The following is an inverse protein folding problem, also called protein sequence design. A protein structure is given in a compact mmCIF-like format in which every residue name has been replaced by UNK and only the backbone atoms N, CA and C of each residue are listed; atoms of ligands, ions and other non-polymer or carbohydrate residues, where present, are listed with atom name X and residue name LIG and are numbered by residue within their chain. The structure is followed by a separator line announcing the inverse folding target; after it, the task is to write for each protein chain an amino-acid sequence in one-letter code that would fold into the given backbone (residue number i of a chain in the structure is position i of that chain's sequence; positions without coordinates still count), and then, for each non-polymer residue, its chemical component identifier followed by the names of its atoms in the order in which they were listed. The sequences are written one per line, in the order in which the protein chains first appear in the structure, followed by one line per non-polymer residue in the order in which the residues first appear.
data_IF_885972321388
#
_entry.id   IF_885972321388
#
_cell.length_a   1.000
_cell.length_b   1.000
_cell.length_c   1.000
_cell.angle_alpha   90.00
_cell.angle_beta   90.00
_cell.angle_gamma   90.00
#
_symmetry.space_group_name_H-M   'P 1'
#
loop_
_entity.id
_entity.type
_entity.pdbx_description
1 polymer ?
#
# COMPACT_ATOMS: atom_id res chain seq x y z
N UNK A 1 -1.55 -0.99 -30.16
CA UNK A 1 -0.62 -0.40 -29.24
C UNK A 1 0.52 -0.29 -29.56
N UNK A 2 1.06 0.97 -29.89
CA UNK A 2 3.01 0.96 -30.07
C UNK A 2 3.33 0.94 -28.44
N UNK A 3 4.71 -0.02 -28.41
CA UNK A 3 4.70 -0.34 -27.55
C UNK A 3 4.66 1.04 -26.32
N UNK A 4 4.27 1.10 -25.80
CA UNK A 4 4.50 2.00 -24.72
C UNK A 4 5.57 2.37 -24.20
N UNK A 5 5.87 3.45 -23.86
CA UNK A 5 7.23 3.86 -23.07
C UNK A 5 7.28 3.64 -22.12
N UNK A 6 8.28 2.60 -21.61
CA UNK A 6 8.07 2.46 -20.39
C UNK A 6 9.34 3.02 -19.16
N UNK A 7 9.29 3.85 -18.12
CA UNK A 7 9.72 4.45 -17.38
C UNK A 7 10.79 3.82 -16.32
N UNK A 8 12.53 4.32 -17.56
CA UNK A 8 13.17 3.58 -16.80
C UNK A 8 13.83 3.65 -15.57
N UNK A 9 14.76 2.96 -15.11
CA UNK A 9 14.88 2.59 -13.55
C UNK A 9 14.95 4.45 -13.17
N UNK A 10 16.35 4.82 -13.56
CA UNK A 10 16.32 6.09 -12.54
C UNK A 10 15.79 6.91 -12.59
N UNK A 11 14.95 7.12 -13.53
CA UNK A 11 13.52 7.97 -13.92
C UNK A 11 12.68 7.77 -12.57
N UNK A 12 12.54 6.64 -12.49
CA UNK A 12 10.95 6.19 -11.96
C UNK A 12 11.36 6.20 -10.79
N UNK A 13 12.69 5.93 -10.25
CA UNK A 13 13.16 6.25 -8.80
C UNK A 13 13.31 7.59 -8.32
N UNK A 14 13.55 9.04 -9.29
CA UNK A 14 13.68 9.80 -9.42
C UNK A 14 12.65 10.54 -8.94
N UNK A 15 11.20 10.27 -9.93
CA UNK A 15 10.05 10.27 -9.58
C UNK A 15 8.74 10.14 -7.97
N UNK A 16 9.97 8.95 -7.52
CA UNK A 16 9.15 8.76 -6.68
C UNK A 16 10.01 9.13 -4.95
N UNK A 17 11.13 9.37 -5.78
CA UNK A 17 11.86 10.23 -4.40
C UNK A 17 11.38 11.69 -4.16
N UNK A 18 11.43 11.89 -5.70
CA UNK A 18 10.75 14.00 -5.69
C UNK A 18 9.12 13.66 -4.63
N UNK A 19 8.15 12.69 -4.95
CA UNK A 19 7.26 12.67 -4.37
C UNK A 19 7.53 12.75 -2.78
N UNK A 20 8.39 11.62 -2.14
CA UNK A 20 8.04 11.00 -0.97
C UNK A 20 8.83 11.36 -0.16
N UNK A 21 10.18 12.18 -0.58
CA UNK A 21 11.44 12.08 -0.27
C UNK A 21 11.59 13.10 -0.12
N UNK A 22 11.62 14.03 -0.52
CA UNK A 22 12.12 15.60 -0.85
C UNK A 22 11.51 16.28 -0.46
N UNK A 23 9.98 16.02 0.46
CA UNK A 23 9.24 16.79 0.98
C UNK A 23 9.78 17.52 2.72
N UNK A 24 10.45 15.74 2.95
CA UNK A 24 11.72 15.58 4.01
C UNK A 24 12.82 15.93 4.22
N UNK A 25 13.37 16.51 3.14
CA UNK A 25 15.01 16.68 2.60
C UNK A 25 15.38 18.43 2.88
N UNK A 26 16.09 18.72 3.71
CA UNK A 26 16.51 19.96 4.11
C UNK A 26 16.27 21.07 2.84
N UNK A 27 15.47 22.27 2.15
CA UNK A 27 15.85 22.83 1.36
C UNK A 27 17.19 23.33 0.87
N UNK A 28 18.20 23.36 1.83
CA UNK A 28 19.33 23.82 1.55
C UNK A 28 20.60 22.75 2.07
N UNK A 29 21.44 22.36 1.64
CA UNK A 29 22.39 21.61 1.60
C UNK A 29 23.15 22.52 2.97
N UNK A 30 22.69 22.44 4.23
CA UNK A 30 23.45 22.66 5.50
C UNK A 30 24.15 21.81 5.85
N UNK A 31 25.36 22.03 5.72
CA UNK A 31 26.56 20.80 5.21
C UNK A 31 27.05 20.00 7.14
N UNK A 32 25.75 21.06 8.36
CA UNK A 32 26.36 20.29 9.40
C UNK A 32 25.73 20.27 10.50
N UNK A 33 24.04 19.68 10.14
CA UNK A 33 23.39 19.20 11.44
C UNK A 33 23.02 17.30 10.69
N UNK A 34 23.61 17.04 11.65
CA UNK A 34 23.47 15.25 11.46
C UNK A 34 22.04 15.03 11.74
N UNK A 35 21.46 14.34 11.08
CA UNK A 35 19.88 14.47 11.10
C UNK A 35 19.53 13.48 12.19
N UNK A 36 18.69 14.42 12.81
CA UNK A 36 17.98 13.75 14.41
C UNK A 36 17.22 12.73 14.10
N UNK A 37 17.31 11.54 15.12
CA UNK A 37 16.42 10.14 15.22
C UNK A 37 15.21 10.17 14.62
N UNK A 38 14.90 11.36 14.95
CA UNK A 38 12.89 11.28 13.96
C UNK A 38 13.30 11.66 13.02
N UNK A 39 14.15 12.72 12.55
CA UNK A 39 14.56 12.91 11.01
C UNK A 39 14.92 11.22 9.70
N UNK A 40 15.64 11.04 10.63
CA UNK A 40 16.06 9.28 10.16
C UNK A 40 14.91 8.09 10.14
N UNK A 41 14.19 7.91 11.22
CA UNK A 41 12.91 7.39 11.29
C UNK A 41 12.54 7.55 9.79
N UNK A 42 11.90 8.94 9.83
CA UNK A 42 10.54 9.50 9.10
C UNK A 42 11.27 9.54 7.12
N UNK A 43 12.47 9.55 7.06
CA UNK A 43 12.87 9.67 5.49
C UNK A 43 13.29 7.85 5.34
N UNK A 44 13.95 7.28 6.08
CA UNK A 44 13.80 5.99 6.67
C UNK A 44 11.88 5.02 6.10
N UNK A 45 11.46 5.41 6.06
CA UNK A 45 10.32 5.20 6.00
C UNK A 45 9.34 5.56 4.88
N UNK A 46 9.71 6.94 4.28
CA UNK A 46 9.55 7.69 3.00
C UNK A 46 10.41 6.37 1.61
N UNK A 47 11.68 6.25 2.11
CA UNK A 47 12.59 5.68 0.93
C UNK A 47 12.52 3.74 1.20
N UNK A 48 11.81 3.04 2.15
CA UNK A 48 11.29 2.20 1.90
C UNK A 48 9.93 1.89 1.37
N UNK A 49 9.17 3.24 1.43
CA UNK A 49 8.13 3.56 -0.09
C UNK A 49 8.59 3.37 -1.14
N UNK A 50 9.23 4.03 -1.42
CA UNK A 50 10.61 3.99 -3.21
C UNK A 50 10.83 2.89 -3.33
N UNK A 51 11.83 1.65 -2.53
CA UNK A 51 11.61 0.56 -2.97
C UNK A 51 10.52 -0.17 -2.89
N UNK A 52 9.51 -0.06 -2.16
CA UNK A 52 8.44 -0.87 -2.79
C UNK A 52 7.65 -0.65 -3.96
N UNK A 53 7.72 0.55 -3.93
CA UNK A 53 6.50 0.85 -5.63
C UNK A 53 8.36 0.69 -6.52
N UNK A 54 9.61 0.54 -6.55
CA UNK A 54 10.15 0.40 -7.81
C UNK A 54 10.03 -1.34 -8.15
N UNK A 55 10.64 -1.95 -6.55
CA UNK A 55 11.21 -3.37 -6.67
C UNK A 55 10.13 -4.17 -6.97
N UNK A 56 8.96 -3.65 -6.64
CA UNK A 56 7.83 -4.62 -6.49
C UNK A 56 6.48 -4.47 -7.81
N UNK A 57 5.96 -3.13 -7.32
CA UNK A 57 5.00 -2.47 -7.80
C UNK A 57 5.35 -2.24 -9.06
N UNK A 58 6.00 -1.47 -9.73
CA UNK A 58 6.19 -0.86 -11.24
C UNK A 58 6.71 -2.01 -12.25
N UNK A 59 7.62 -2.74 -11.08
CA UNK A 59 8.23 -3.69 -11.79
C UNK A 59 7.07 -5.38 -12.14
N UNK A 60 6.00 -4.86 -10.89
CA UNK A 60 5.42 -6.05 -11.42
C UNK A 60 4.22 -5.52 -12.56
N UNK A 61 3.63 -4.70 -12.86
CA UNK A 61 3.66 -3.90 -13.73
C UNK A 61 4.45 -3.97 -15.55
N UNK A 62 5.77 -3.70 -15.06
CA UNK A 62 6.88 -4.07 -16.25
C UNK A 62 7.53 -5.22 -15.97
N UNK A 63 7.71 -6.41 -16.30
CA UNK A 63 8.28 -7.30 -15.99
C UNK A 63 9.88 -6.81 -16.63
N UNK A 64 9.61 -6.79 -17.40
CA UNK A 64 11.86 -5.90 -18.36
C UNK A 64 12.24 -5.14 -17.61
N UNK A 65 11.82 -4.78 -16.32
CA UNK A 65 12.47 -3.71 -15.84
C UNK A 65 13.76 -4.41 -14.85
N UNK A 66 14.41 -4.31 -14.54
CA UNK A 66 15.59 -5.18 -13.84
C UNK A 66 15.01 -4.47 -12.03
N UNK A 67 15.53 -5.88 -11.45
CA UNK A 67 15.49 -5.55 -9.88
C UNK A 67 16.77 -4.98 -9.57
N UNK A 68 16.28 -3.92 -8.80
CA UNK A 68 17.53 -2.79 -8.10
C UNK A 68 18.12 -3.62 -6.66
N UNK A 69 19.23 -4.33 -6.74
CA UNK A 69 19.57 -4.47 -5.13
C UNK A 69 20.27 -3.34 -4.32
N UNK A 70 20.38 -3.52 -3.15
CA UNK A 70 20.27 -2.80 -2.00
C UNK A 70 21.18 -2.32 -2.33
N UNK A 71 22.70 -2.27 -3.27
CA UNK A 71 24.00 -1.32 -3.25
C UNK A 71 23.06 -0.34 -4.53
N UNK A 72 23.52 -0.94 -5.29
CA UNK A 72 22.89 -0.45 -6.84
C UNK A 72 21.01 0.46 -6.29
N UNK A 73 20.50 0.38 -5.72
CA UNK A 73 19.36 1.18 -5.60
C UNK A 73 20.10 2.58 -4.33
N UNK A 74 20.63 2.10 -3.43
CA UNK A 74 21.23 3.25 -2.59
C UNK A 74 21.99 4.20 -3.38
N UNK A 75 23.22 3.70 -4.29
CA UNK A 75 23.63 4.64 -5.55
C UNK A 75 23.10 5.04 -5.98
N UNK A 76 21.76 4.55 -7.06
CA UNK A 76 20.65 5.51 -7.87
C UNK A 76 20.15 6.52 -6.76
N UNK A 77 19.42 5.87 -5.67
CA UNK A 77 19.04 7.41 -4.41
C UNK A 77 19.82 8.34 -4.45
N UNK A 78 21.11 8.33 -4.20
CA UNK A 78 22.03 9.39 -3.72
C UNK A 78 22.47 10.49 -4.81
N UNK A 79 22.71 9.68 -5.96
CA UNK A 79 23.25 10.52 -7.06
C UNK A 79 21.72 11.32 -8.10
N UNK A 80 20.35 10.45 -7.41
CA UNK A 80 19.15 10.83 -7.63
C UNK A 80 19.07 12.08 -6.61
N UNK A 81 19.48 11.84 -5.63
CA UNK A 81 19.46 13.25 -4.15
C UNK A 81 20.17 13.36 -3.38
N UNK A 82 21.54 13.86 -3.35
CA UNK A 82 22.82 14.01 -2.89
C UNK A 82 22.45 14.13 -1.65
N UNK A 83 21.39 15.23 -1.09
CA UNK A 83 20.70 15.20 0.18
C UNK A 83 20.29 13.58 1.57
N UNK A 84 20.34 12.68 0.63
CA UNK A 84 19.91 11.34 0.66
C UNK A 84 21.53 11.15 1.64
N UNK A 85 22.49 11.51 1.32
CA UNK A 85 24.34 11.32 1.78
C UNK A 85 24.13 11.17 3.54
N UNK A 86 23.64 12.11 3.77
CA UNK A 86 23.51 12.26 5.11
C UNK A 86 22.97 11.43 5.99
N UNK A 87 22.28 10.30 5.41
CA UNK A 87 21.32 9.33 5.79
C UNK A 87 21.62 8.08 5.63
N UNK A 88 22.80 7.82 4.76
CA UNK A 88 23.14 6.69 4.63
C UNK A 88 24.79 6.56 4.65
N UNK A 89 25.10 6.04 5.56
CA UNK A 89 27.09 5.99 5.96
C UNK A 89 27.43 4.94 5.42
N UNK A 90 26.58 3.94 4.82
CA UNK A 90 27.60 3.36 3.90
C UNK A 90 27.48 3.86 3.13
N UNK A 91 27.02 4.28 2.52
CA UNK A 91 27.52 5.27 1.35
C UNK A 91 28.67 6.10 1.02
N UNK A 92 28.77 6.80 2.71
CA UNK A 92 29.50 7.59 3.14
C UNK A 92 31.02 6.74 2.54
N UNK A 93 31.17 5.97 3.27
CA UNK A 93 32.44 5.26 3.80
C UNK A 93 33.24 3.92 2.40
N UNK A 94 32.28 4.26 1.38
CA UNK A 94 32.62 3.08 0.12
C UNK A 94 34.10 2.67 -0.48
N UNK A 95 34.38 4.31 -0.32
CA UNK A 95 35.83 4.55 -0.49
C UNK A 95 36.95 3.79 0.58
N UNK A 96 36.32 3.85 1.84
CA UNK A 96 37.42 3.87 2.99
C UNK A 96 38.07 2.10 3.56
N UNK A 97 37.41 1.12 3.41
CA UNK A 97 37.52 -0.22 3.93
C UNK A 97 37.23 -1.61 3.35
N UNK A 98 38.02 -2.46 3.18
CA UNK A 98 37.50 -3.91 2.85
C UNK A 98 36.39 -4.34 4.11
N UNK A 99 35.46 -4.57 3.68
CA UNK A 99 34.00 -4.51 4.16
C UNK A 99 33.83 -5.70 5.17
N UNK A 100 34.35 -6.48 6.31
CA UNK A 100 34.44 -7.40 7.17
C UNK A 100 33.39 -7.98 7.67
N UNK A 101 32.08 -6.79 7.64
CA UNK A 101 30.91 -6.88 7.79
C UNK A 101 29.83 -5.86 7.97
N UNK A 102 29.11 -6.04 6.85
CA UNK A 102 28.33 -4.97 6.07
C UNK A 102 27.21 -4.64 6.86
N UNK A 103 26.56 -5.29 7.49
CA UNK A 103 25.63 -5.08 8.25
C UNK A 103 25.37 -4.54 9.76
N UNK A 104 26.82 -4.63 10.14
CA UNK A 104 27.04 -3.66 11.58
C UNK A 104 26.85 -2.18 11.29
N UNK A 105 27.41 -2.04 9.64
CA UNK A 105 27.80 -0.46 9.31
C UNK A 105 26.98 -0.11 8.73
N UNK A 106 25.46 -0.55 8.35
CA UNK A 106 24.22 0.26 8.03
C UNK A 106 23.67 1.29 8.91
N UNK A 107 23.38 2.62 8.32
CA UNK A 107 22.47 3.08 8.87
C UNK A 107 21.40 2.97 8.85
N UNK A 108 20.33 3.50 10.15
CA UNK A 108 18.60 3.25 9.38
C UNK A 108 18.18 3.07 8.16
N UNK A 109 18.20 4.20 7.70
CA UNK A 109 17.82 4.12 5.85
C UNK A 109 18.50 3.33 5.30
N UNK A 110 19.27 3.00 5.57
CA UNK A 110 20.22 1.50 4.84
C UNK A 110 19.43 -0.07 5.30
N UNK A 111 19.32 -0.41 6.34
CA UNK A 111 18.98 -1.01 6.82
C UNK A 111 17.62 -1.30 6.60
N UNK A 112 16.69 -0.63 6.43
CA UNK A 112 15.31 -0.19 6.16
C UNK A 112 15.20 -0.75 4.57
N UNK A 113 16.32 0.11 3.31
CA UNK A 113 16.50 -0.30 2.18
C UNK A 113 16.42 -1.86 1.88
N UNK A 114 17.79 -2.26 2.81
CA UNK A 114 17.88 -3.68 2.71
C UNK A 114 16.91 -4.25 3.14
N UNK A 115 16.12 -4.45 4.27
CA UNK A 115 14.80 -5.12 4.59
C UNK A 115 13.59 -4.97 3.49
N UNK A 116 13.85 -3.84 2.50
CA UNK A 116 12.57 -4.19 1.73
C UNK A 116 13.17 -4.67 0.41
N UNK A 117 14.19 -4.65 0.12
CA UNK A 117 14.50 -5.29 -0.93
C UNK A 117 14.38 -6.59 -0.68
N UNK A 118 14.47 -7.32 0.46
CA UNK A 118 14.54 -8.67 0.45
C UNK A 118 12.83 -9.04 0.74
N UNK A 119 11.69 -8.11 0.98
CA UNK A 119 10.62 -8.14 0.71
C UNK A 119 10.43 -8.43 -0.34
N UNK A 120 10.99 -7.31 -1.50
CA UNK A 120 10.68 -7.26 -2.40
C UNK A 120 10.88 -8.98 -3.45
N UNK A 121 12.13 -9.53 -3.19
CA UNK A 121 12.82 -10.26 -3.82
C UNK A 121 11.51 -11.15 -2.95
N UNK A 122 11.02 -11.76 -2.16
CA UNK A 122 10.08 -12.94 -1.82
C UNK A 122 8.42 -12.87 -2.07
N UNK A 123 8.26 -11.41 -2.67
CA UNK A 123 7.02 -11.33 -2.69
C UNK A 123 7.21 -11.56 -4.73
N UNK A 124 8.45 -11.40 -5.05
CA UNK A 124 8.68 -11.92 -6.44
C UNK A 124 7.52 -11.27 -7.58
N UNK A 125 8.15 -9.98 -8.01
CA UNK A 125 7.14 -9.14 -8.98
C UNK A 125 6.76 -9.97 -10.46
N UNK A 126 7.67 -10.84 -10.73
CA UNK A 126 7.29 -11.93 -11.79
C UNK A 126 5.97 -12.32 -11.50
N UNK A 127 5.37 -12.72 -10.33
CA UNK A 127 4.11 -13.50 -10.57
C UNK A 127 2.89 -12.32 -9.94
N UNK A 128 1.73 -12.78 -10.50
CA UNK A 128 0.38 -12.18 -10.34
C UNK A 128 0.18 -12.09 -8.99
N UNK A 129 0.35 -12.95 -8.32
CA UNK A 129 0.01 -13.39 -6.78
C UNK A 129 1.10 -14.20 -5.85
N UNK A 130 1.63 -13.58 -4.85
CA UNK A 130 2.85 -13.71 -4.18
C UNK A 130 2.20 -15.74 -3.65
N UNK A 131 3.20 -16.35 -3.72
CA UNK A 131 2.71 -17.47 -3.00
C UNK A 131 3.18 -16.66 -1.23
N UNK A 132 2.12 -17.45 -0.76
CA UNK A 132 2.12 -16.86 1.00
C UNK A 132 1.75 -18.00 1.67
N UNK A 133 1.92 -19.40 0.93
CA UNK A 133 1.87 -20.35 1.78
C UNK A 133 2.80 -20.74 2.85
N UNK A 134 2.27 -20.65 4.40
CA UNK A 134 3.28 -21.48 5.46
C UNK A 134 3.94 -19.34 5.85
N UNK A 135 3.08 -18.48 5.40
CA UNK A 135 3.57 -17.30 5.89
C UNK A 135 3.36 -17.03 6.95
N UNK A 136 3.93 -16.76 8.29
CA UNK A 136 3.00 -15.91 9.56
C UNK A 136 2.09 -14.96 9.00
N UNK A 137 0.82 -15.04 10.23
CA UNK A 137 0.25 -13.87 10.13
C UNK A 137 1.01 -13.15 11.34
N UNK A 138 1.29 -11.64 10.45
CA UNK A 138 2.05 -10.93 12.00
C UNK A 138 1.22 -9.22 11.48
N UNK A 139 -0.01 -9.29 10.81
CA UNK A 139 -0.60 -7.69 10.83
C UNK A 139 -2.09 -8.11 10.47
N UNK A 140 -3.05 -7.06 10.98
CA UNK A 140 -4.53 -6.98 10.59
C UNK A 140 -4.80 -5.86 10.03
N UNK A 141 -4.97 -6.25 9.09
CA UNK A 141 -5.92 -5.06 7.99
C UNK A 141 -7.35 -4.53 8.07
N UNK A 142 -7.64 -3.84 8.50
CA UNK A 142 -8.81 -3.98 7.54
C UNK A 142 -9.19 -2.34 6.98
N UNK A 143 -10.80 -3.37 5.67
CA UNK A 143 -10.88 -2.20 5.16
C UNK A 143 -12.66 -2.12 5.78
N UNK A 144 -12.63 -0.97 6.23
CA UNK A 144 -14.03 -0.21 6.72
C UNK A 144 -14.77 0.33 5.80
N UNK A 145 -16.36 -0.23 5.73
CA UNK A 145 -17.09 0.45 4.99
C UNK A 145 -18.07 1.39 6.11
N UNK A 146 -18.58 2.69 5.70
CA UNK A 146 -20.16 3.15 6.42
C UNK A 146 -21.05 1.85 6.05
N UNK A 147 -22.58 1.87 6.51
CA UNK A 147 -23.57 1.32 6.90
C UNK A 147 -24.21 1.31 5.39
N UNK A 148 -23.74 2.20 4.77
CA UNK A 148 -24.79 2.35 3.62
C UNK A 148 -23.51 1.75 2.08
N UNK A 149 -22.51 1.25 2.76
CA UNK A 149 -21.32 0.57 1.44
C UNK A 149 -21.28 1.91 0.34
N UNK A 150 -21.24 2.94 0.78
CA UNK A 150 -20.65 3.84 -0.49
C UNK A 150 -19.63 4.33 -0.01
N UNK A 151 -19.20 4.68 1.53
CA UNK A 151 -17.38 5.19 1.27
C UNK A 151 -16.87 4.28 2.15
N UNK A 152 -15.63 3.75 2.44
CA UNK A 152 -14.60 3.77 3.42
C UNK A 152 -13.93 4.53 4.17
N UNK A 153 -13.28 3.80 5.22
CA UNK A 153 -12.37 4.92 5.93
C UNK A 153 -10.86 4.59 5.66
N UNK A 154 -10.60 5.52 5.52
CA UNK A 154 -8.68 5.70 5.14
C UNK A 154 -7.74 6.89 5.84
N UNK A 155 -6.60 6.18 6.06
CA UNK A 155 -6.00 7.13 7.11
C UNK A 155 -4.64 7.81 6.05
N UNK A 156 -5.09 8.93 6.27
CA UNK A 156 -3.65 9.55 5.53
C UNK A 156 -2.75 9.71 6.44
N UNK A 157 -1.45 9.54 5.63
CA UNK A 157 0.11 9.76 6.28
C UNK A 157 0.28 8.87 7.51
N UNK A 158 -0.88 7.96 8.06
CA UNK A 158 -0.71 7.20 8.81
C UNK A 158 0.80 5.69 8.78
N UNK A 159 1.07 5.64 7.91
CA UNK A 159 1.89 4.79 7.22
C UNK A 159 3.82 5.27 6.91
N UNK A 160 2.92 5.93 5.66
CA UNK A 160 3.93 6.76 5.08
C UNK A 160 3.05 8.11 5.00
N UNK A 161 3.98 9.50 5.09
CA UNK A 161 3.46 10.75 4.90
C UNK A 161 3.25 11.07 3.29
N UNK A 162 1.83 11.45 3.15
CA UNK A 162 1.46 11.68 1.97
C UNK A 162 0.36 10.65 1.19
N UNK A 163 0.57 9.35 2.36
CA UNK A 163 0.24 8.36 1.69
C UNK A 163 -1.48 7.92 2.51
N UNK A 164 -2.26 7.66 1.64
CA UNK A 164 -3.50 6.68 1.93
C UNK A 164 -3.42 5.20 2.58
N UNK A 165 -3.59 4.67 3.45
CA UNK A 165 -3.53 3.64 4.12
C UNK A 165 -5.10 2.71 4.85
N UNK A 166 -5.22 1.24 4.76
CA UNK A 166 -5.89 1.32 5.33
C UNK A 166 -6.12 1.04 6.92
N UNK A 167 -6.67 0.74 7.62
CA UNK A 167 -6.64 0.81 9.68
C UNK A 167 -5.92 -0.66 9.72
N UNK A 168 -4.86 -0.80 9.78
CA UNK A 168 -3.42 -1.68 9.94
C UNK A 168 -3.02 -2.12 11.24
N UNK A 169 -2.87 -2.72 12.38
CA UNK A 169 -2.05 -3.02 13.14
C UNK A 169 -1.69 -4.17 13.09
N UNK A 170 0.11 -4.57 13.92
CA UNK A 170 0.86 -5.14 13.63
C UNK A 170 0.32 -6.18 14.88
N UNK A 171 0.88 -7.75 14.46
CA UNK A 171 0.59 -8.52 15.90
C UNK A 171 2.22 -8.72 17.28
N UNK A 172 1.64 -8.16 18.31
CA UNK A 172 2.88 -8.39 19.26
C UNK A 172 3.50 -10.01 19.55
N UNK A 173 4.21 -10.64 18.52
CA UNK A 173 4.70 -11.69 18.63
C UNK A 173 5.76 -11.92 19.93
N UNK A 174 6.22 -10.92 20.63
CA UNK A 174 6.61 -11.22 22.29
C UNK A 174 5.61 -11.67 23.13
N UNK A 175 4.64 -11.85 22.85
CA UNK A 175 3.58 -12.75 24.13
C UNK A 175 3.37 -14.09 23.21
N UNK A 176 3.38 -14.32 22.48
CA UNK A 176 3.21 -15.94 21.79
C UNK A 176 4.26 -16.52 22.00
N UNK A 177 4.80 -16.90 23.77
CA UNK A 177 5.82 -18.30 23.83
C UNK A 177 4.84 -18.97 24.52
N UNK A 178 3.24 -18.76 24.54
CA UNK A 178 2.25 -19.66 25.38
C UNK A 178 1.12 -20.12 24.18
N UNK A 179 0.67 -21.09 24.01
CA UNK A 179 -0.28 -21.33 23.13
C UNK A 179 -0.35 -21.67 21.59
N UNK A 180 0.54 -22.94 21.41
CA UNK A 180 -0.11 -24.35 20.86
C UNK A 180 -1.42 -24.14 19.72
N UNK A 181 -0.42 -24.45 18.45
CA UNK A 181 -1.21 -24.79 17.00
C UNK A 181 -2.62 -24.48 16.65
N UNK A 182 -3.41 -23.82 17.29
CA UNK A 182 -4.32 -22.70 16.21
C UNK A 182 -4.40 -21.45 16.60
N UNK A 183 -3.61 -20.21 15.59
CA UNK A 183 -4.10 -19.05 15.77
C UNK A 183 -5.60 -18.74 16.04
N UNK A 184 -6.39 -18.61 16.94
CA UNK A 184 -7.46 -18.34 16.78
C UNK A 184 -8.40 -17.10 16.37
N UNK A 185 -9.12 -17.13 15.21
CA UNK A 185 -9.67 -16.06 14.36
C UNK A 185 -9.92 -14.84 15.36
N UNK A 186 -10.54 -15.47 16.81
CA UNK A 186 -11.18 -14.71 17.30
C UNK A 186 -9.97 -13.82 18.09
N UNK A 187 -8.47 -13.92 18.13
CA UNK A 187 -7.43 -13.43 18.39
C UNK A 187 -7.04 -11.78 17.37
N UNK A 188 -7.60 -12.40 15.74
CA UNK A 188 -7.09 -11.16 14.98
C UNK A 188 -8.30 -10.26 14.89
N UNK A 189 -10.11 -10.40 15.16
CA UNK A 189 -10.67 -10.29 15.48
C UNK A 189 -10.63 -9.14 16.55
N UNK A 190 -10.05 -9.08 17.66
CA UNK A 190 -10.00 -8.68 18.98
C UNK A 190 -8.85 -7.72 18.58
N UNK A 191 -7.98 -7.80 17.83
CA UNK A 191 -6.57 -6.80 17.17
C UNK A 191 -7.64 -6.00 16.32
N UNK A 192 -8.28 -6.08 15.55
CA UNK A 192 -8.96 -5.80 14.28
C UNK A 192 -10.04 -4.70 15.03
N UNK A 193 -10.88 -5.11 15.81
CA UNK A 193 -11.61 -3.71 16.59
C UNK A 193 -10.74 -2.74 17.47
N UNK A 194 -9.59 -3.73 17.60
CA UNK A 194 -8.79 -2.36 18.76
C UNK A 194 -7.92 -1.09 17.81
N UNK A 195 -8.25 -1.74 16.64
CA UNK A 195 -7.35 -1.26 15.40
C UNK A 195 -8.25 -0.03 15.09
N UNK A 196 -9.46 -0.50 15.07
CA UNK A 196 -10.65 0.41 14.42
C UNK A 196 -10.24 1.13 15.75
N UNK A 197 -10.99 1.01 16.89
CA UNK A 197 -11.56 2.07 17.88
C UNK A 197 -10.67 2.85 17.99
N UNK A 198 -9.21 2.33 18.24
CA UNK A 198 -8.04 3.21 17.74
C UNK A 198 -7.60 4.44 16.74
N UNK A 199 -8.08 3.66 15.57
CA UNK A 199 -7.91 4.73 14.48
C UNK A 199 -9.54 5.85 14.36
N UNK A 200 -10.46 5.35 14.67
CA UNK A 200 -11.53 5.89 14.44
C UNK A 200 -12.60 6.33 15.89
N UNK A 201 -12.16 5.75 16.59
CA UNK A 201 -13.11 6.07 18.06
C UNK A 201 -14.41 5.06 18.04
N UNK A 202 -14.35 4.26 17.18
CA UNK A 202 -16.07 3.12 16.79
C UNK A 202 -15.96 2.06 17.64
N UNK A 203 -17.14 1.78 18.37
CA UNK A 203 -16.97 0.62 19.01
C UNK A 203 -16.96 -0.53 18.67
N UNK A 204 -16.65 -1.48 19.01
CA UNK A 204 -16.88 -2.94 18.38
C UNK A 204 -18.41 -3.23 18.61
N UNK A 205 -19.08 -3.33 19.43
CA UNK A 205 -20.43 -3.17 19.30
C UNK A 205 -21.00 -2.64 17.70
N UNK A 206 -20.85 -1.66 17.02
CA UNK A 206 -21.01 -1.36 15.81
C UNK A 206 -20.39 -1.92 14.98
N UNK A 207 -19.73 -2.57 14.66
CA UNK A 207 -18.58 -3.69 13.51
C UNK A 207 -19.48 -4.29 13.42
N UNK A 208 -19.92 -4.81 11.93
CA UNK A 208 -19.91 -6.46 11.41
C UNK A 208 -18.72 -6.35 10.63
N UNK A 209 -18.68 -7.54 10.65
CA UNK A 209 -17.53 -8.49 9.71
C UNK A 209 -18.50 -8.96 8.50
N UNK A 210 -18.21 -8.59 7.18
CA UNK A 210 -18.40 -9.06 6.05
C UNK A 210 -17.74 -10.13 5.31
N UNK A 211 -16.39 -10.05 5.29
CA UNK A 211 -15.40 -10.69 4.73
C UNK A 211 -13.75 -11.28 5.25
N UNK A 212 -13.27 -11.90 5.32
CA UNK A 212 -12.13 -12.31 5.51
C UNK A 212 -11.17 -12.58 4.83
N UNK A 213 -9.91 -12.60 4.15
CA UNK A 213 -8.77 -12.97 3.55
C UNK A 213 -7.83 -13.15 4.08
N UNK A 214 -6.81 -14.05 3.48
CA UNK A 214 -5.16 -14.00 3.76
C UNK A 214 -4.25 -13.70 2.93
N UNK A 215 -3.51 -12.11 3.02
CA UNK A 215 -2.79 -11.59 1.97
C UNK A 215 -1.20 -11.99 2.58
N UNK A 216 -0.53 -11.33 1.41
CA UNK A 216 0.79 -10.77 1.74
C UNK A 216 1.06 -9.86 2.52
N UNK A 217 1.93 -9.56 3.62
CA UNK A 217 2.11 -8.32 3.75
C UNK A 217 3.81 -7.89 3.63
N UNK A 218 3.42 -6.66 3.13
CA UNK A 218 5.06 -5.90 2.90
C UNK A 218 5.56 -5.56 4.45
N UNK A 219 5.30 -5.77 5.03
CA UNK A 219 5.66 -5.23 6.44
C UNK A 219 7.21 -5.78 7.11
N UNK A 220 6.93 -7.03 6.33
CA UNK A 220 8.72 -7.89 6.57
C UNK A 220 8.66 -9.18 5.76
N UNK A 221 10.01 -9.28 5.36
CA UNK A 221 10.19 -10.87 4.38
C UNK A 221 9.28 -11.78 5.16
N UNK A 222 8.07 -12.78 3.86
CA UNK A 222 7.48 -13.60 3.68
C UNK A 222 6.45 -13.56 5.26
N UNK A 223 5.92 -12.40 5.32
CA UNK A 223 4.65 -11.77 6.28
C UNK A 223 3.37 -12.05 5.19
N UNK A 224 2.38 -12.65 6.38
CA UNK A 224 1.18 -12.71 5.55
C UNK A 224 0.16 -11.57 6.73
N UNK A 225 -1.25 -10.70 6.07
CA UNK A 225 -2.11 -10.35 6.80
C UNK A 225 -3.34 -10.96 6.88
N UNK A 226 -3.62 -10.97 8.18
CA UNK A 226 -5.17 -11.29 8.16
C UNK A 226 -5.95 -10.18 7.34
N UNK A 227 -6.81 -10.04 6.60
CA UNK A 227 -7.44 -9.02 6.05
C UNK A 227 -9.20 -8.88 6.46
N UNK A 228 -9.84 -8.45 6.61
CA UNK A 228 -11.15 -7.60 6.81
C UNK A 228 -11.89 -6.93 5.93
N UNK A 229 -12.86 -7.16 5.82
CA UNK A 229 -14.21 -6.29 5.36
C UNK A 229 -14.63 -5.94 6.26
N UNK A 230 -15.02 -5.30 6.52
CA UNK A 230 -15.84 -4.51 7.56
C UNK A 230 -16.91 -3.50 7.81
N UNK A 231 -17.98 -3.73 8.28
CA UNK A 231 -19.16 -2.30 8.37
C UNK A 231 -19.28 -1.50 9.28
N UNK A 232 -19.16 -0.48 9.60
CA UNK A 232 -19.62 0.45 10.80
C UNK A 232 -20.83 1.13 10.59
N UNK A 233 -21.70 0.38 11.10
CA UNK A 233 -23.37 0.86 11.73
C UNK A 233 -23.72 2.55 12.11
N UNK A 234 -22.40 3.19 12.46
CA UNK A 234 -22.81 4.20 13.37
C UNK A 234 -22.19 5.35 11.83
N UNK A 235 -23.19 6.27 11.83
CA UNK A 235 -23.21 7.31 10.50
C UNK A 235 -21.91 8.15 11.21
N UNK A 236 -20.76 7.87 11.48
CA UNK A 236 -19.66 9.14 11.59
C UNK A 236 -19.69 10.46 11.77
N UNK A 237 -19.28 10.80 13.18
CA UNK A 237 -19.01 12.08 13.12
C UNK A 237 -18.00 12.77 12.05
N UNK A 238 -18.50 14.13 11.81
CA UNK A 238 -17.57 14.84 10.70
C UNK A 238 -16.09 14.98 10.72
N UNK A 239 -15.29 14.24 11.24
CA UNK A 239 -14.07 14.15 11.50
C UNK A 239 -12.85 12.83 10.61
N UNK A 240 -14.20 11.70 10.43
CA UNK A 240 -13.79 11.13 10.05
C UNK A 240 -13.43 10.89 8.22
N UNK A 241 -12.13 10.95 7.66
CA UNK A 241 -12.06 11.13 6.23
C UNK A 241 -12.45 9.77 5.75
N UNK A 242 -13.69 10.45 5.09
CA UNK A 242 -14.33 9.18 4.48
C UNK A 242 -14.26 9.38 2.50
N UNK A 243 -13.51 8.15 2.15
CA UNK A 243 -13.28 7.87 0.76
C UNK A 243 -14.23 7.41 -0.09
N UNK A 244 -15.06 7.96 -0.91
CA UNK A 244 -16.10 7.49 -1.74
C UNK A 244 -15.45 6.06 -2.64
N UNK A 245 -16.26 5.00 -2.17
CA UNK A 245 -15.97 3.89 -3.02
C UNK A 245 -15.40 4.00 -4.39
N UNK A 246 -16.22 4.74 -5.21
CA UNK A 246 -15.91 5.03 -6.67
C UNK A 246 -14.77 5.62 -7.13
N UNK A 247 -14.27 6.52 -6.24
CA UNK A 247 -13.26 7.37 -6.33
C UNK A 247 -11.84 6.42 -5.76
N UNK A 248 -11.98 5.51 -4.46
CA UNK A 248 -11.11 4.59 -4.30
C UNK A 248 -10.95 3.48 -5.57
N UNK A 249 -12.41 3.00 -6.37
CA UNK A 249 -11.61 2.37 -7.27
C UNK A 249 -10.92 2.97 -8.12
N UNK A 250 -11.29 4.33 -9.16
CA UNK A 250 -10.64 4.69 -9.63
C UNK A 250 -9.23 5.49 -9.25
N UNK A 251 -8.74 5.61 -8.11
CA UNK A 251 -7.25 5.71 -7.65
C UNK A 251 -6.46 4.75 -7.93
N UNK A 252 -6.85 3.53 -7.23
CA UNK A 252 -6.38 2.58 -7.35
C UNK A 252 -5.99 1.57 -9.00
N UNK A 253 -6.67 2.18 -10.40
CA UNK A 253 -6.03 1.84 -11.66
C UNK A 253 -4.85 2.89 -12.49
N UNK A 254 -4.84 2.07 -13.27
CA UNK A 254 -3.98 2.66 -13.74
C UNK A 254 -2.79 2.98 -13.86
N UNK A 255 -1.19 3.17 -14.26
CA UNK A 255 -0.22 2.91 -14.16
C UNK A 255 0.15 4.18 -12.92
N UNK A 256 1.59 3.49 -12.17
CA UNK A 256 2.28 4.22 -11.50
C UNK A 256 2.79 5.38 -11.43
N UNK A 257 3.46 5.64 -12.97
CA UNK A 257 4.06 6.69 -13.39
C UNK A 257 3.61 6.87 -14.61
N UNK A 258 3.02 7.98 -15.23
CA UNK A 258 3.02 8.20 -16.97
C UNK A 258 3.93 9.17 -17.37
N UNK A 259 3.93 9.41 -18.83
CA UNK A 259 4.82 10.53 -19.43
C UNK A 259 4.00 11.21 -19.95
N UNK A 260 4.11 11.87 -19.59
CA UNK A 260 3.65 13.64 -20.50
C UNK A 260 4.62 14.35 -20.93
N UNK A 261 4.33 14.31 -22.26
CA UNK A 261 5.08 14.59 -22.88
C UNK A 261 6.78 14.78 -23.40
N UNK A 262 7.37 15.09 -22.25
CA UNK A 262 8.82 15.27 -22.12
C UNK A 262 9.64 14.35 -20.79
N UNK A 263 8.74 14.45 -19.88
CA UNK A 263 8.66 13.98 -18.47
C UNK A 263 7.76 12.96 -17.72
N UNK A 264 8.94 12.08 -16.36
CA UNK A 264 7.53 10.99 -15.99
C UNK A 264 6.84 11.96 -14.76
N UNK A 265 6.10 11.10 -14.33
CA UNK A 265 5.01 12.28 -13.50
C UNK A 265 4.47 10.88 -13.04
N UNK A 266 4.39 11.06 -11.17
CA UNK A 266 3.28 10.24 -10.46
C UNK A 266 2.07 10.64 -10.90
N UNK A 267 1.25 8.57 -10.86
CA UNK A 267 -0.25 9.23 -10.98
C UNK A 267 -0.78 9.03 -10.04
N UNK A 268 -1.99 9.26 -8.77
CA UNK A 268 -2.72 8.88 -7.98
C UNK A 268 -2.58 7.87 -7.46
N UNK A 269 -2.49 6.65 -8.14
CA UNK A 269 -2.03 5.54 -7.81
C UNK A 269 -1.35 5.34 -6.52
N UNK A 270 -0.33 6.15 -6.62
CA UNK A 270 1.00 6.11 -5.43
C UNK A 270 0.51 6.44 -4.39
N UNK A 271 -0.07 7.40 -4.62
CA UNK A 271 -1.26 8.27 -3.07
C UNK A 271 -1.79 7.00 -2.36
N UNK A 272 -2.15 5.77 -3.23
CA UNK A 272 -3.13 4.25 -2.08
C UNK A 272 -2.57 3.43 -1.93
N UNK A 273 -0.96 3.47 -2.36
CA UNK A 273 -0.23 2.36 -2.71
C UNK A 273 -0.20 1.46 -1.62
N UNK A 274 -0.38 1.69 -0.36
CA UNK A 274 -0.99 0.82 1.04
C UNK A 274 -1.87 -0.31 0.45
N UNK A 275 -2.91 0.19 -0.38
CA UNK A 275 -4.46 -0.58 -0.21
C UNK A 275 -4.34 -1.52 -1.52
N UNK A 276 -2.75 -1.15 -2.46
CA UNK A 276 -2.60 -2.29 -3.51
C UNK A 276 -2.66 -4.12 -3.13
N UNK A 277 -1.95 -4.45 -1.63
CA UNK A 277 -2.18 -5.68 -1.62
C UNK A 277 -3.39 -6.52 -1.60
N UNK A 278 -4.26 -5.71 -1.37
CA UNK A 278 -5.72 -5.99 -1.06
C UNK A 278 -6.72 -5.78 -1.87
N UNK A 279 -6.16 -4.78 -3.30
CA UNK A 279 -7.42 -3.80 -4.49
C UNK A 279 -8.03 -4.95 -4.86
N UNK A 280 -7.55 -6.22 -5.01
CA UNK A 280 -8.17 -7.28 -6.13
C UNK A 280 -9.32 -7.91 -5.66
N UNK A 281 -9.40 -8.29 -3.89
CA UNK A 281 -10.23 -8.47 -2.73
C UNK A 281 -11.37 -7.68 -2.85
N UNK A 282 -11.08 -6.30 -2.54
CA UNK A 282 -11.63 -4.81 -2.29
C UNK A 282 -12.83 -4.67 -3.76
N UNK A 283 -12.08 -4.96 -4.33
CA UNK A 283 -12.34 -4.78 -5.95
C UNK A 283 -13.95 -5.61 -6.16
N UNK A 284 -13.19 -7.20 -6.14
CA UNK A 284 -14.38 -8.07 -6.19
C UNK A 284 -15.65 -8.18 -5.19
N UNK A 285 -15.02 -7.86 -4.25
CA UNK A 285 -16.32 -7.16 -3.27
C UNK A 285 -17.10 -6.30 -3.61
N UNK A 286 -16.94 -5.37 -3.99
CA UNK A 286 -17.62 -3.59 -4.58
C UNK A 286 -18.52 -4.42 -5.60
N UNK A 287 -17.68 -5.42 -6.85
CA UNK A 287 -18.18 -5.93 -7.66
C UNK A 287 -19.60 -6.85 -7.49
N UNK A 288 -19.36 -7.28 -6.93
CA UNK A 288 -20.92 -8.48 -5.52
C UNK A 288 -21.54 -7.61 -5.80
N UNK A 289 -21.65 -6.51 -4.72
CA UNK A 289 -22.41 -5.20 -3.87
C UNK A 289 -23.21 -4.62 -5.25
N UNK A 290 -22.25 -4.10 -6.77
CA UNK A 290 -22.74 -3.84 -7.50
C UNK A 290 -24.00 -4.19 -8.10
N UNK A 291 -23.84 -5.80 -8.65
CA UNK A 291 -24.71 -6.79 -9.26
C UNK A 291 -25.48 -7.05 -8.09
N UNK A 292 -25.69 -7.27 -6.86
CA UNK A 292 -26.59 -7.38 -5.56
C UNK A 292 -27.82 -6.30 -6.02
N UNK A 293 -27.35 -4.86 -6.07
CA UNK A 293 -28.05 -4.08 -6.42
C UNK A 293 -28.64 -4.47 -7.62
N UNK A 294 -27.90 -3.99 -8.57
CA UNK A 294 -28.54 -4.46 -9.94
C UNK A 294 -29.77 -5.32 -10.23
N UNK A 295 -29.32 -6.57 -9.35
CA UNK A 295 -30.08 -7.94 -9.55
C UNK A 295 -31.40 -7.30 -8.42
N UNK A 296 -31.54 -6.25 -7.51
CA UNK A 296 -32.39 -6.05 -6.96
C UNK A 296 -33.44 -4.89 -7.60
N UNK A 297 -32.91 -4.06 -8.07
CA UNK A 297 -33.48 -3.56 -9.22
C UNK A 297 -33.86 -3.92 -10.44
N UNK A 298 -33.15 -4.89 -10.85
CA UNK A 298 -34.11 -5.91 -12.08
C UNK A 298 -35.36 -6.34 -11.55
N UNK A 299 -35.66 -6.67 -10.27
CA UNK A 299 -36.37 -7.58 -9.43
C UNK A 299 -37.89 -6.48 -9.03
N UNK A 300 -37.83 -5.02 -8.71
CA UNK A 300 -38.21 -4.40 -8.35
C UNK A 300 -38.85 -3.71 -9.81
N UNK A 301 -37.92 -3.63 -11.52
CA UNK A 301 -38.29 -2.93 -12.46
C UNK A 301 -39.68 -4.12 -12.87
N UNK A 302 -39.42 -5.59 -12.86
CA UNK A 302 -40.12 -6.51 -13.59
C UNK A 302 -41.79 -5.83 -12.71
N UNK A 303 -41.79 -5.36 -11.76
CA UNK A 303 -43.24 -4.64 -11.65
C UNK A 303 -43.33 -3.30 -11.69
N UNK A 304 -42.32 -2.74 -12.44
CA UNK A 304 -42.47 -1.24 -12.66
C UNK A 304 -42.26 -0.64 -14.16
N UNK A 305 -42.96 -0.34 -15.15
CA UNK A 305 -43.00 -0.11 -16.28
C UNK A 305 -42.21 0.78 -16.89
N UNK A 306 -41.09 1.54 -16.23
CA UNK A 306 -40.67 2.20 -16.42
C UNK A 306 -38.85 2.33 -16.04
N UNK A 307 -38.12 2.36 -17.68
CA UNK A 307 -36.25 2.23 -17.89
C UNK A 307 -36.09 3.58 -16.80
N UNK A 308 -35.57 3.28 -15.68
CA UNK A 308 -35.15 4.28 -14.78
C UNK A 308 -33.44 4.75 -15.08
N UNK A 309 -33.11 6.25 -15.09
CA UNK A 309 -31.72 6.55 -15.50
C UNK A 309 -30.68 5.99 -14.58
N UNK A 310 -31.00 5.79 -13.58
CA UNK A 310 -30.15 5.30 -12.39
C UNK A 310 -29.14 4.12 -12.93
N UNK A 311 -30.15 3.03 -13.65
CA UNK A 311 -29.66 1.36 -14.32
C UNK A 311 -28.79 1.55 -14.90
N UNK A 312 -28.63 2.56 -15.48
CA UNK A 312 -27.83 2.95 -16.72
C UNK A 312 -26.36 3.36 -16.40
N UNK A 313 -25.99 4.25 -14.96
CA UNK A 313 -25.15 4.70 -14.26
C UNK A 313 -24.18 3.55 -13.25
N UNK A 314 -25.33 2.65 -13.22
CA UNK A 314 -24.56 1.63 -11.83
C UNK A 314 -24.12 0.25 -12.82
N UNK A 315 -24.74 0.28 -14.15
CA UNK A 315 -24.10 -1.35 -14.93
C UNK A 315 -22.96 -0.34 -15.67
N UNK A 316 -22.59 0.81 -15.77
CA UNK A 316 -21.16 1.57 -16.01
C UNK A 316 -20.08 1.26 -15.30
N UNK A 317 -20.36 1.54 -13.85
CA UNK A 317 -19.74 1.32 -12.95
C UNK A 317 -19.45 -0.19 -12.98
N UNK A 318 -20.22 -1.50 -13.17
CA UNK A 318 -19.61 -2.64 -13.50
C UNK A 318 -19.13 -2.68 -14.48
N UNK A 319 -18.87 -2.21 -15.60
CA UNK A 319 -18.43 -2.21 -16.56
C UNK A 319 -16.67 -1.61 -16.29
N UNK A 320 -16.68 -0.26 -15.76
CA UNK A 320 -15.29 -0.28 -15.32
C UNK A 320 -14.42 -1.03 -14.53
N UNK A 321 -14.95 -1.68 -13.93
CA UNK A 321 -14.62 -2.68 -12.28
C UNK A 321 -14.33 -3.91 -13.09
N UNK A 322 -15.02 -4.45 -14.19
CA UNK A 322 -14.50 -5.65 -15.00
C UNK A 322 -13.49 -5.68 -15.42
N UNK A 323 -12.94 -4.13 -16.37
CA UNK A 323 -11.59 -4.05 -16.70
C UNK A 323 -10.49 -3.79 -15.77
N UNK A 324 -11.14 -3.34 -14.35
CA UNK A 324 -10.12 -3.27 -13.26
C UNK A 324 -9.10 -4.57 -12.59
N UNK A 325 -10.34 -5.43 -12.80
CA UNK A 325 -9.98 -6.82 -12.70
C UNK A 325 -8.70 -7.54 -13.76
N UNK A 326 -9.28 -7.20 -14.66
CA UNK A 326 -8.13 -7.61 -15.90
C UNK A 326 -6.75 -6.92 -15.70
N UNK A 327 -6.66 -5.63 -15.07
CA UNK A 327 -5.61 -5.26 -15.14
C UNK A 327 -4.69 -4.80 -13.91
N UNK A 328 -5.20 -5.46 -12.87
CA UNK A 328 -4.60 -5.53 -11.35
C UNK A 328 -4.18 -6.99 -11.50
#
# INVERSE_FOLDING_TARGET
MAPGDVCPTEDAINVFIELLVDPLLPAKSCVQDTPTLSQQKLVAKQVRSVVLLYNYYHRKRHPELAYLPFNEFCKVAVVSRPALLAYMQFMQNLNEVELTDVETQLSLTEKIIMDACDVCKCLDASKNVPNIQGWPITKVAIFLVDSKKENCFLLFSSITSGVWSLVEKDLDTSSQSSLVEKVDEDIFLQVGYSAIREATGINDTDIKVLESDTVYSESKEKAASRFYIMQCSQSTNEEAIQVPLKDLVKSLHGPLISKSSRSWAITPVVDYFHVLPYSEIISKWILRLALFSCLKHLYLDSYSSILNPIFHKQCYFTFMLDDFIKYT
#
